data_IF_410032986659
#
_entry.id   IF_410032986659
#
_cell.length_a   1.000
_cell.length_b   1.000
_cell.length_c   1.000
_cell.angle_alpha   90.00
_cell.angle_beta   90.00
_cell.angle_gamma   90.00
#
_symmetry.space_group_name_H-M   'P 1'
#
loop_
_entity.id
_entity.type
_entity.pdbx_description
1 polymer ?
#
# COMPACT_ATOMS: atom_id res chain seq x y z
N UNK A 1 10.80 5.62 4.16
CA UNK A 1 10.92 6.75 3.53
C UNK A 1 11.17 6.94 2.10
N UNK A 2 10.62 6.93 0.91
CA UNK A 2 10.68 7.14 -0.16
C UNK A 2 11.13 8.50 -0.81
N UNK A 3 12.48 8.62 -1.35
CA UNK A 3 13.08 9.80 -2.01
C UNK A 3 11.65 10.41 -3.33
N UNK A 4 11.73 11.40 -3.66
CA UNK A 4 10.64 11.55 -4.80
C UNK A 4 9.07 11.12 -4.63
N UNK A 5 8.50 10.93 -3.09
CA UNK A 5 7.00 10.12 -2.52
C UNK A 5 5.95 11.51 -2.98
N UNK A 6 6.58 12.81 -3.40
CA UNK A 6 5.79 13.47 -3.84
C UNK A 6 5.16 13.34 -5.70
N UNK A 7 6.11 12.52 -6.05
CA UNK A 7 5.56 12.98 -7.39
C UNK A 7 5.42 11.72 -7.61
N UNK A 8 5.45 10.18 -7.14
CA UNK A 8 4.98 9.29 -7.43
C UNK A 8 3.77 9.00 -6.97
N UNK A 9 2.74 7.99 -7.91
CA UNK A 9 1.35 7.46 -7.80
C UNK A 9 1.45 6.35 -7.97
N UNK A 10 1.70 5.01 -7.08
CA UNK A 10 0.99 3.84 -7.22
C UNK A 10 -0.51 3.53 -7.82
N UNK A 11 -0.40 2.96 -8.79
CA UNK A 11 -1.91 2.42 -9.39
C UNK A 11 -1.94 1.10 -7.91
N UNK A 12 -2.92 1.98 -7.34
CA UNK A 12 -3.31 1.27 -6.27
C UNK A 12 -5.38 0.97 -6.74
N UNK A 13 -5.49 -0.40 -6.88
CA UNK A 13 -7.22 -0.65 -7.19
C UNK A 13 -7.78 -1.53 -6.23
N UNK A 14 -9.05 -1.19 -5.73
CA UNK A 14 -9.58 -2.00 -4.78
C UNK A 14 -10.16 -3.46 -5.55
N UNK A 15 -10.14 -4.77 -4.54
CA UNK A 15 -10.00 -5.89 -5.25
C UNK A 15 -12.09 -6.16 -5.53
N UNK A 16 -12.82 -5.30 -4.89
CA UNK A 16 -13.61 -5.67 -5.15
C UNK A 16 -14.51 -4.67 -7.08
N UNK A 17 -13.29 -3.38 -6.99
CA UNK A 17 -13.57 -2.98 -8.37
C UNK A 17 -12.65 -3.50 -9.32
N UNK A 18 -11.77 -4.23 -8.97
CA UNK A 18 -10.75 -5.78 -10.02
C UNK A 18 -11.73 -6.83 -10.28
N UNK A 19 -13.00 -7.08 -9.26
CA UNK A 19 -14.05 -8.09 -9.61
C UNK A 19 -14.80 -7.79 -10.14
N UNK A 20 -15.35 -6.33 -9.83
CA UNK A 20 -16.51 -5.66 -11.43
C UNK A 20 -16.12 -5.76 -12.31
N UNK A 21 -14.39 -5.26 -12.97
CA UNK A 21 -14.01 -5.25 -14.06
C UNK A 21 -13.74 -6.46 -14.57
N UNK A 22 -13.46 -7.67 -13.91
CA UNK A 22 -13.00 -8.99 -14.41
C UNK A 22 -14.80 -9.46 -14.78
N UNK A 23 -16.03 -8.88 -13.97
CA UNK A 23 -17.12 -9.65 -14.55
C UNK A 23 -17.22 -8.90 -15.76
N UNK A 24 -17.14 -7.78 -16.08
CA UNK A 24 -17.54 -6.86 -17.20
C UNK A 24 -16.57 -7.66 -18.41
N UNK A 25 -15.27 -8.25 -18.55
CA UNK A 25 -14.11 -8.85 -19.51
C UNK A 25 -15.18 -10.10 -19.45
N UNK A 26 -15.70 -10.61 -18.36
CA UNK A 26 -16.17 -12.23 -18.49
C UNK A 26 -17.41 -12.01 -19.77
N UNK A 27 -18.21 -11.01 -19.21
CA UNK A 27 -19.84 -10.72 -20.26
C UNK A 27 -18.84 -10.49 -21.44
N UNK A 28 -17.59 -9.51 -21.74
CA UNK A 28 -17.66 -9.08 -22.88
C UNK A 28 -17.24 -10.49 -24.05
N UNK A 29 -16.31 -10.91 -23.15
CA UNK A 29 -15.46 -12.45 -24.02
C UNK A 29 -17.23 -13.77 -24.26
N UNK A 30 -18.07 -13.85 -23.66
CA UNK A 30 -19.16 -14.76 -24.04
C UNK A 30 -19.87 -13.60 -25.13
N UNK A 31 -20.14 -12.79 -24.96
CA UNK A 31 -20.76 -12.00 -26.41
C UNK A 31 -19.89 -11.63 -27.51
N UNK A 32 -18.67 -12.26 -26.90
CA UNK A 32 -17.54 -12.16 -28.45
C UNK A 32 -17.67 -10.73 -29.16
N UNK A 33 -18.05 -9.63 -27.85
CA UNK A 33 -17.21 -8.79 -28.15
C UNK A 33 -16.71 -7.49 -26.88
N UNK A 34 -15.19 -8.03 -26.88
CA UNK A 34 -13.66 -8.17 -26.41
C UNK A 34 -12.72 -7.22 -27.42
N UNK A 35 -12.25 -6.90 -26.34
CA UNK A 35 -10.76 -5.73 -26.91
C UNK A 35 -9.80 -7.09 -26.60
N UNK A 36 -8.46 -7.19 -26.74
CA UNK A 36 -7.34 -8.05 -26.60
C UNK A 36 -6.75 -7.77 -25.55
N UNK A 37 -6.84 -6.46 -24.73
CA UNK A 37 -6.32 -6.52 -23.20
C UNK A 37 -6.91 -5.18 -22.57
N UNK A 38 -7.05 -5.66 -20.88
CA UNK A 38 -7.56 -4.62 -20.46
C UNK A 38 -6.54 -4.49 -19.41
N UNK A 39 -6.90 -3.35 -18.93
CA UNK A 39 -6.08 -2.98 -17.76
C UNK A 39 -7.58 -2.30 -16.68
N UNK A 40 -7.26 -2.57 -15.68
CA UNK A 40 -8.00 -2.48 -14.40
C UNK A 40 -6.84 -1.41 -13.43
N UNK A 41 -7.09 0.03 -13.97
CA UNK A 41 -6.56 1.13 -13.16
C UNK A 41 -6.88 2.16 -12.53
N UNK A 42 -6.61 2.90 -11.31
CA UNK A 42 -7.01 4.02 -11.15
C UNK A 42 -6.35 4.92 -10.90
N UNK A 43 -4.77 5.01 -11.44
CA UNK A 43 -4.05 6.06 -11.44
C UNK A 43 -3.86 7.05 -12.70
N UNK A 44 -5.35 7.23 -13.38
CA UNK A 44 -5.35 8.20 -14.74
C UNK A 44 -6.86 8.78 -13.87
N UNK A 45 -7.60 8.15 -13.14
CA UNK A 45 -8.75 8.61 -12.88
C UNK A 45 -9.24 9.12 -11.68
N UNK A 46 -8.42 8.63 -10.41
CA UNK A 46 -8.43 9.09 -9.41
C UNK A 46 -6.95 8.17 -8.74
N UNK A 47 -6.34 8.97 -8.91
CA UNK A 47 -4.54 9.26 -8.56
C UNK A 47 -4.51 8.96 -6.60
N UNK A 48 -3.95 8.34 -6.34
CA UNK A 48 -3.45 8.17 -4.98
C UNK A 48 -1.89 7.98 -4.51
N UNK A 49 -1.59 9.90 -4.52
CA UNK A 49 0.00 9.33 -4.03
C UNK A 49 0.33 8.84 -3.15
N UNK A 50 1.84 8.67 -3.19
CA UNK A 50 2.42 8.07 -2.10
C UNK A 50 2.32 9.27 -0.60
N UNK A 51 2.62 10.13 -1.03
CA UNK A 51 2.84 11.12 0.31
C UNK A 51 1.47 10.99 1.08
N UNK A 52 0.25 11.10 0.18
CA UNK A 52 -1.18 10.87 0.92
C UNK A 52 -1.09 9.56 1.16
N UNK A 53 -0.82 8.40 0.91
CA UNK A 53 -0.80 7.11 1.13
C UNK A 53 -0.07 7.00 2.72
N UNK A 54 0.88 7.55 2.64
CA UNK A 54 1.63 7.58 3.96
C UNK A 54 0.67 8.14 5.17
N UNK A 55 0.42 9.24 4.74
CA UNK A 55 -0.56 10.28 5.74
C UNK A 55 -1.66 9.81 6.13
N UNK A 56 -2.45 9.02 5.22
CA UNK A 56 -3.31 8.09 5.78
C UNK A 56 -3.08 7.20 6.59
N UNK A 57 -2.03 6.56 6.26
CA UNK A 57 -1.39 4.76 7.09
C UNK A 57 -1.38 5.33 8.31
N UNK A 58 -0.55 6.59 8.56
CA UNK A 58 0.10 7.29 9.50
C UNK A 58 -1.27 8.24 10.62
N UNK A 59 -1.86 8.24 9.94
CA UNK A 59 -3.60 8.46 10.78
C UNK A 59 -4.56 7.32 11.06
N UNK A 60 -4.33 6.32 10.63
CA UNK A 60 -5.02 4.73 10.26
C UNK A 60 -4.64 4.21 11.74
N UNK A 61 -3.37 4.33 11.79
CA UNK A 61 -2.29 3.67 12.83
C UNK A 61 -2.32 5.05 14.00
N UNK A 62 -2.21 5.87 14.29
CA UNK A 62 -2.79 6.78 15.47
C UNK A 62 -4.12 6.77 15.66
N UNK A 63 -5.04 6.83 14.87
CA UNK A 63 -6.54 6.24 15.46
C UNK A 63 -6.63 5.10 16.28
N UNK A 64 -6.26 3.83 15.55
CA UNK A 64 -6.22 2.85 16.00
C UNK A 64 -5.61 2.72 17.61
N UNK A 65 -4.02 3.03 17.87
CA UNK A 65 -3.55 3.29 19.44
C UNK A 65 -4.27 3.82 20.06
N UNK A 66 -4.44 5.27 19.60
CA UNK A 66 -5.62 5.92 20.86
C UNK A 66 -6.49 5.64 21.25
N UNK A 67 -7.37 4.40 20.41
CA UNK A 67 -8.51 3.99 21.01
C UNK A 67 -8.18 2.90 21.76
N UNK A 68 -6.57 2.11 21.23
CA UNK A 68 -6.25 1.23 22.27
C UNK A 68 -5.97 1.36 24.17
N UNK A 69 -5.32 2.81 23.67
CA UNK A 69 -5.07 3.46 25.33
C UNK A 69 -3.65 2.38 25.72
N UNK A 70 -2.99 3.35 26.83
CA UNK A 70 -2.04 2.50 27.37
C UNK A 70 -0.32 3.43 26.70
N UNK A 71 0.17 3.42 27.60
CA UNK A 71 1.84 3.66 27.28
C UNK A 71 2.49 3.23 26.34
N UNK A 72 2.29 1.87 25.64
CA UNK A 72 2.79 1.52 24.48
C UNK A 72 2.13 1.88 23.48
N UNK A 73 0.74 2.33 23.59
CA UNK A 73 0.07 2.93 22.52
C UNK A 73 0.63 4.21 22.31
N UNK A 74 0.75 4.82 23.08
CA UNK A 74 1.02 6.56 23.29
C UNK A 74 2.47 6.40 22.26
N UNK A 75 3.24 5.62 23.14
CA UNK A 75 5.09 5.86 22.32
C UNK A 75 4.80 5.16 21.17
N UNK A 76 4.07 4.09 20.19
CA UNK A 76 3.73 4.11 19.24
C UNK A 76 3.14 5.12 18.25
N UNK A 77 2.52 6.02 18.92
CA UNK A 77 1.76 6.96 17.90
C UNK A 77 2.52 8.04 18.01
N UNK A 78 3.47 8.43 18.84
CA UNK A 78 4.52 9.41 18.88
C UNK A 78 5.84 9.11 17.44
N UNK A 79 6.22 7.94 17.97
CA UNK A 79 7.07 7.23 16.77
C UNK A 79 7.07 6.63 15.64
N UNK A 80 5.47 6.76 15.16
CA UNK A 80 5.03 6.14 13.97
C UNK A 80 4.85 7.08 12.59
N UNK A 81 6.00 6.90 11.84
CA UNK A 81 5.74 7.54 10.38
C UNK A 81 5.56 9.24 10.81
N UNK A 82 6.81 9.49 11.09
CA UNK A 82 6.84 11.39 10.83
C UNK A 82 7.10 11.09 8.92
N UNK A 83 7.08 12.51 8.57
CA UNK A 83 7.74 12.56 6.77
C UNK A 83 9.30 13.64 7.96
N UNK A 84 10.16 12.72 7.40
CA UNK A 84 11.34 13.35 7.50
C UNK A 84 12.52 13.47 6.60
N UNK A 85 13.12 14.73 6.48
CA UNK A 85 13.76 15.31 5.43
C UNK A 85 14.87 14.22 4.95
N UNK A 86 15.59 14.61 4.09
CA UNK A 86 16.50 13.40 3.39
C UNK A 86 17.45 13.90 4.16
N UNK A 87 18.15 14.33 5.05
CA UNK A 87 19.07 13.62 5.65
C UNK A 87 19.47 12.78 7.08
N UNK A 88 17.93 13.13 7.58
CA UNK A 88 17.25 12.28 8.52
C UNK A 88 17.28 10.94 8.02
N UNK A 89 16.35 11.10 6.61
CA UNK A 89 15.88 9.87 5.89
C UNK A 89 17.49 8.71 6.13
N UNK A 90 18.65 8.98 5.58
CA UNK A 90 20.30 8.94 5.72
C UNK A 90 20.54 8.48 6.93
N UNK A 91 20.02 9.10 7.78
CA UNK A 91 20.83 8.59 9.32
C UNK A 91 19.54 7.81 10.16
N UNK A 92 18.12 7.51 9.51
CA UNK A 92 17.59 6.55 10.06
C UNK A 92 17.01 5.57 9.21
N UNK A 93 17.44 5.56 8.01
CA UNK A 93 16.85 4.74 6.50
C UNK A 93 17.42 3.38 6.82
N UNK A 94 16.77 2.41 6.53
CA UNK A 94 16.82 0.50 6.60
C UNK A 94 18.84 0.51 6.53
N UNK A 95 19.26 1.08 5.79
CA UNK A 95 20.92 1.26 5.42
C UNK A 95 21.64 1.90 6.44
N UNK A 96 21.11 2.83 7.16
CA UNK A 96 21.34 4.03 8.11
C UNK A 96 21.50 2.75 9.58
N UNK A 97 19.99 2.27 9.79
CA UNK A 97 19.47 1.54 10.99
C UNK A 97 20.96 0.27 10.90
N UNK A 98 20.62 -0.50 9.56
CA UNK A 98 21.89 -1.32 8.99
C UNK A 98 23.29 -1.37 9.75
N UNK A 99 23.74 0.00 9.76
CA UNK A 99 25.58 -0.10 9.71
C UNK A 99 25.19 0.58 11.51
N UNK A 100 24.34 0.99 12.14
CA UNK A 100 24.93 1.00 13.33
C UNK A 100 24.63 -0.32 14.02
N UNK A 101 23.38 -1.01 13.54
CA UNK A 101 23.51 -2.44 14.18
C UNK A 101 24.67 -3.32 13.71
N UNK A 102 25.32 -2.90 12.43
CA UNK A 102 25.84 -4.08 11.96
C UNK A 102 27.73 -3.39 13.76
N UNK A 103 27.67 -1.99 13.09
CA UNK A 103 28.35 -1.62 14.50
C UNK A 103 28.49 -2.05 15.78
N UNK A 104 27.36 -1.81 16.15
CA UNK A 104 26.94 -3.01 17.55
C UNK A 104 27.16 -3.79 17.78
N UNK A 105 26.98 -5.07 17.14
CA UNK A 105 27.24 -6.35 17.10
C UNK A 105 28.99 -7.11 16.75
N UNK A 106 29.68 -5.95 16.31
CA UNK A 106 31.12 -5.78 16.39
C UNK A 106 31.76 -5.85 17.69
N UNK A 107 30.67 -4.89 18.67
CA UNK A 107 31.29 -4.74 19.79
C UNK A 107 30.42 -5.93 20.98
N UNK A 108 29.25 -5.66 20.69
CA UNK A 108 28.50 -6.49 21.95
C UNK A 108 28.04 -7.80 20.86
N UNK A 109 28.34 -8.52 20.88
CA UNK A 109 27.39 -9.85 20.20
C UNK A 109 26.12 -10.63 21.13
N UNK A 110 25.17 -9.20 21.15
CA UNK A 110 23.75 -9.88 21.87
C UNK A 110 22.99 -10.89 20.33
N UNK A 111 22.10 -11.61 20.62
CA UNK A 111 21.54 -12.46 20.11
C UNK A 111 20.70 -11.70 19.52
N UNK A 112 19.74 -10.71 20.43
CA UNK A 112 19.27 -9.67 19.84
C UNK A 112 18.96 -8.67 18.70
N UNK A 113 20.52 -8.08 18.54
CA UNK A 113 21.34 -7.81 17.44
C UNK A 113 20.82 -8.49 16.48
N UNK A 114 21.45 -9.70 16.34
CA UNK A 114 21.34 -10.80 14.60
C UNK A 114 19.86 -10.85 14.15
N UNK A 115 19.15 -10.75 15.21
CA UNK A 115 17.96 -10.50 14.91
C UNK A 115 17.21 -9.26 14.27
N UNK A 116 17.95 -8.26 14.77
CA UNK A 116 17.37 -6.91 13.93
C UNK A 116 17.99 -6.51 12.83
N UNK A 117 19.51 -7.33 13.00
CA UNK A 117 20.00 -7.56 11.43
C UNK A 117 19.34 -8.33 10.40
N UNK A 118 18.82 -9.13 10.71
CA UNK A 118 17.57 -10.04 9.66
C UNK A 118 16.66 -9.98 9.18
N UNK A 119 16.49 -8.86 10.43
CA UNK A 119 15.08 -8.32 10.13
C UNK A 119 15.13 -6.74 9.22
N UNK A 120 16.07 -5.91 9.26
CA UNK A 120 16.57 -4.86 8.13
C UNK A 120 16.98 -5.17 6.89
N UNK A 121 18.12 -6.54 6.94
CA UNK A 121 18.46 -6.79 6.02
C UNK A 121 16.88 -7.34 4.63
N UNK A 122 15.97 -8.33 5.09
CA UNK A 122 14.65 -8.47 4.78
C UNK A 122 14.18 -7.48 4.12
N UNK A 123 14.08 -6.50 4.64
CA UNK A 123 13.47 -5.33 4.31
C UNK A 123 14.09 -4.32 3.04
N UNK A 124 15.55 -4.26 3.72
CA UNK A 124 16.72 -3.51 2.71
C UNK A 124 16.46 -4.84 1.26
N UNK A 125 16.05 -6.02 0.82
CA UNK A 125 15.96 -6.63 0.05
C UNK A 125 14.51 -6.55 -0.63
N UNK A 126 13.59 -5.81 -0.13
CA UNK A 126 11.88 -5.73 -0.07
C UNK A 126 12.34 -4.75 -1.02
N UNK A 127 12.71 -3.58 -0.31
CA UNK A 127 13.10 -2.13 -0.88
C UNK A 127 13.76 -1.82 -2.87
N UNK A 128 14.80 -2.98 -2.58
CA UNK A 128 15.31 -3.09 -4.13
C UNK A 128 14.55 -3.79 -4.54
N UNK A 129 14.20 -4.78 -4.46
CA UNK A 129 13.15 -5.18 -5.27
C UNK A 129 12.18 -4.29 -6.36
N UNK A 130 11.12 -3.28 -5.39
CA UNK A 130 10.83 -2.08 -5.36
C UNK A 130 11.17 -1.27 -6.37
N UNK A 131 12.29 -0.86 -5.83
CA UNK A 131 13.11 0.47 -6.16
C UNK A 131 12.91 0.92 -7.36
N UNK A 132 13.02 -0.28 -8.66
CA UNK A 132 12.78 0.30 -9.96
C UNK A 132 11.47 0.61 -10.50
N UNK A 133 10.88 0.46 -9.93
CA UNK A 133 8.94 0.67 -9.57
C UNK A 133 8.53 2.18 -9.27
N UNK A 134 9.36 2.26 -7.88
CA UNK A 134 9.56 3.02 -7.07
C UNK A 134 9.92 4.99 -7.57
N UNK A 135 11.26 4.41 -8.09
CA UNK A 135 12.36 5.60 -8.36
C UNK A 135 12.52 6.18 -9.92
N UNK A 136 12.28 5.35 -10.69
CA UNK A 136 12.34 4.93 -11.92
C UNK A 136 11.49 5.60 -12.86
N UNK A 137 10.25 4.79 -12.20
CA UNK A 137 9.18 5.09 -13.42
C UNK A 137 7.88 5.79 -12.78
N UNK A 138 7.16 6.84 -13.28
CA UNK A 138 6.13 7.31 -13.12
C UNK A 138 5.08 6.83 -14.17
N UNK A 139 4.29 5.51 -13.87
CA UNK A 139 3.44 4.71 -14.69
C UNK A 139 1.99 5.55 -14.27
N UNK A 140 1.39 6.15 -15.32
CA UNK A 140 -0.10 6.42 -15.30
C UNK A 140 -0.85 4.92 -16.27
N UNK A 141 -1.59 4.10 -15.84
CA UNK A 141 -2.01 3.13 -16.23
C UNK A 141 -3.33 3.66 -16.60
N UNK A 142 -3.67 3.82 -18.04
CA UNK A 142 -4.82 3.73 -18.99
C UNK A 142 -5.83 2.38 -18.75
N UNK A 143 -6.96 3.23 -18.04
CA UNK A 143 -7.79 2.20 -18.23
C UNK A 143 -9.55 2.31 -19.42
N UNK A 144 -9.43 2.60 -20.51
CA UNK A 144 -10.21 3.35 -21.34
C UNK A 144 -10.68 1.99 -21.52
N UNK A 145 -10.32 0.21 -22.42
CA UNK A 145 -11.15 -0.96 -23.12
C UNK A 145 -11.89 -1.32 -21.51
N UNK A 146 -12.03 -0.39 -20.20
CA UNK A 146 -12.53 -1.05 -19.27
C UNK A 146 -14.30 0.04 -18.88
N UNK A 147 -13.09 0.98 -19.20
CA UNK A 147 -14.45 2.03 -18.95
C UNK A 147 -15.70 2.01 -20.73
N UNK A 148 -14.97 1.69 -21.52
CA UNK A 148 -15.62 1.42 -22.44
C UNK A 148 -17.04 0.05 -22.27
N UNK A 149 -16.46 -0.67 -21.74
CA UNK A 149 -17.59 -1.87 -20.92
C UNK A 149 -18.38 -0.93 -20.32
N UNK A 150 -17.93 -0.34 -19.19
CA UNK A 150 -19.00 0.13 -18.53
C UNK A 150 -19.87 0.98 -18.46
N UNK A 151 -19.64 1.54 -19.72
CA UNK A 151 -20.29 2.78 -20.23
C UNK A 151 -21.58 2.14 -21.32
N UNK A 152 -21.26 1.13 -21.80
CA UNK A 152 -22.88 0.05 -22.10
C UNK A 152 -23.58 -0.46 -21.22
N UNK A 153 -23.32 -0.76 -19.66
CA UNK A 153 -24.12 -0.39 -18.93
C UNK A 153 -25.32 0.38 -18.73
N UNK A 154 -26.76 0.03 -17.99
CA UNK A 154 -27.42 0.37 -17.72
C UNK A 154 -27.33 0.81 -16.11
N UNK A 155 -28.31 1.85 -15.63
CA UNK A 155 -27.86 2.28 -14.62
C UNK A 155 -28.00 1.17 -13.59
N UNK A 156 -29.26 0.06 -13.73
CA UNK A 156 -29.78 -0.61 -12.84
C UNK A 156 -28.25 -1.70 -12.82
N UNK A 157 -27.73 -2.18 -13.70
CA UNK A 157 -26.46 -2.76 -13.65
C UNK A 157 -24.86 -2.28 -12.76
N UNK A 158 -24.73 -0.63 -13.44
CA UNK A 158 -24.27 -0.29 -12.57
C UNK A 158 -23.98 -0.13 -11.31
N UNK A 159 -24.73 0.11 -10.58
CA UNK A 159 -24.74 -0.41 -9.31
C UNK A 159 -23.94 -1.26 -8.71
N UNK A 160 -24.07 -2.92 -9.37
CA UNK A 160 -23.75 -4.14 -8.79
C UNK A 160 -22.95 -4.35 -10.29
N UNK A 161 -22.14 -3.76 -11.11
CA UNK A 161 -20.67 -4.22 -11.70
C UNK A 161 -20.42 -2.77 -12.36
N UNK A 162 -20.51 -2.21 -11.88
CA UNK A 162 -20.05 -0.83 -12.49
C UNK A 162 -18.78 -0.55 -12.32
N UNK A 163 -17.69 -0.31 -13.58
CA UNK A 163 -15.90 -0.10 -12.65
C UNK A 163 -16.16 1.40 -12.64
N UNK A 164 -16.37 2.37 -11.44
CA UNK A 164 -16.26 3.25 -11.19
C UNK A 164 -14.87 3.77 -9.88
N UNK A 165 -13.60 4.10 -10.51
CA UNK A 165 -12.04 4.63 -10.01
C UNK A 165 -12.55 5.71 -9.01
N UNK A 166 -13.45 6.47 -9.75
CA UNK A 166 -13.73 7.97 -9.18
C UNK A 166 -14.58 7.97 -8.04
N UNK A 167 -15.14 6.79 -7.55
CA UNK A 167 -16.40 6.16 -6.57
C UNK A 167 -15.41 6.45 -5.29
N UNK A 168 -14.37 5.86 -5.26
CA UNK A 168 -13.06 5.80 -4.48
C UNK A 168 -12.98 6.78 -3.73
N UNK A 169 -13.46 6.71 -2.31
CA UNK A 169 -12.97 7.91 -1.41
C UNK A 169 -11.92 7.48 -0.43
N UNK A 170 -10.47 7.37 -0.93
CA UNK A 170 -9.35 7.18 -0.64
C UNK A 170 -8.75 7.30 1.37
N UNK A 171 -9.16 8.33 1.93
CA UNK A 171 -9.33 8.44 2.93
C UNK A 171 -9.96 7.71 3.89
N UNK A 172 -11.37 7.50 3.71
CA UNK A 172 -12.43 6.30 3.55
C UNK A 172 -11.60 4.72 3.70
N UNK A 173 -11.16 4.64 2.44
CA UNK A 173 -11.04 2.83 2.19
C UNK A 173 -9.81 3.19 2.69
N UNK A 174 -8.62 4.02 3.12
CA UNK A 174 -7.88 3.38 3.78
C UNK A 174 -7.92 3.62 5.00
N UNK A 175 -8.51 4.25 5.97
CA UNK A 175 -8.26 4.38 7.39
C UNK A 175 -9.75 3.59 7.60
N UNK A 176 -10.43 3.19 6.89
CA UNK A 176 -11.57 1.62 7.90
C UNK A 176 -11.92 0.99 7.16
N UNK A 177 -10.69 0.58 5.67
CA UNK A 177 -10.98 -0.70 5.18
C UNK A 177 -9.58 -1.33 5.18
N UNK A 178 -9.06 -0.32 4.16
CA UNK A 178 -7.34 -1.37 4.25
C UNK A 178 -6.92 -1.67 5.14
N UNK A 179 -6.22 -0.69 5.86
CA UNK A 179 -5.40 -0.72 6.79
C UNK A 179 -6.17 -1.61 8.29
N UNK A 180 -7.31 -1.59 8.89
CA UNK A 180 -7.62 -2.78 9.32
C UNK A 180 -7.96 -3.99 9.15
N UNK A 181 -8.18 -4.30 7.75
CA UNK A 181 -8.11 -5.54 6.79
C UNK A 181 -6.52 -5.82 6.68
N UNK A 182 -5.76 -5.09 6.57
CA UNK A 182 -3.88 -5.52 7.33
C UNK A 182 -3.73 -5.98 8.38
N UNK A 183 -4.29 -4.99 9.32
CA UNK A 183 -4.18 -5.85 10.73
C UNK A 183 -4.63 -7.00 10.91
N UNK A 184 -6.00 -7.05 10.56
CA UNK A 184 -6.84 -8.49 10.71
C UNK A 184 -6.38 -9.84 10.29
N UNK A 185 -5.92 -9.66 8.98
CA UNK A 185 -5.14 -10.76 8.13
C UNK A 185 -3.91 -10.95 7.56
N UNK A 186 -3.00 -9.63 7.46
CA UNK A 186 -1.66 -9.78 6.85
C UNK A 186 -0.58 -9.83 8.22
N UNK A 187 -0.87 -8.97 9.53
CA UNK A 187 0.15 -8.85 10.26
C UNK A 187 0.30 -9.86 11.20
N UNK A 188 -0.76 -10.73 11.57
CA UNK A 188 -0.69 -12.17 12.23
C UNK A 188 0.51 -13.07 11.15
N UNK A 189 0.16 -12.66 9.81
CA UNK A 189 0.79 -13.70 9.19
C UNK A 189 2.46 -13.61 9.30
N UNK A 190 2.61 -12.28 8.69
CA UNK A 190 3.91 -11.62 8.96
C UNK A 190 4.49 -12.36 10.56
N UNK A 191 3.79 -12.02 11.48
CA UNK A 191 4.46 -11.91 12.88
C UNK A 191 4.34 -13.88 12.94
N UNK A 192 4.21 -14.93 12.10
CA UNK A 192 3.78 -15.82 12.39
C UNK A 192 3.02 -16.17 13.65
N UNK A 193 1.69 -15.30 13.38
CA UNK A 193 0.62 -15.18 15.16
C UNK A 193 -0.72 -16.06 13.94
N UNK A 194 -1.33 -17.28 14.64
CA UNK A 194 -2.49 -17.78 13.84
C UNK A 194 -3.39 -16.19 13.45
N UNK A 195 -4.30 -16.29 12.44
CA UNK A 195 -5.51 -15.43 12.01
C UNK A 195 -6.26 -16.34 13.09
N UNK A 196 -6.94 -15.10 13.74
CA UNK A 196 -8.06 -15.18 14.61
C UNK A 196 -9.42 -14.86 13.80
N UNK A 197 -10.36 -15.97 13.27
CA UNK A 197 -11.42 -16.07 12.57
C UNK A 197 -12.59 -14.56 13.06
#
# INVERSE_FOLDING_TARGET
QLPRAEVLRPDVVAVDLVTRGMNLIAAALVLRRHHRCYQLATSVTNPLAITQSIELTSLAHRRYYKRRGGFDAWLRTEFEAMPVSRLRYRAFSTPGQLAIVRTLRRFLPLLALKRAENRLERIEKVIELYEPFIHDNDYAFEADNIQLLDAVLVPEEKEAFGYDPASIDWPEYWIDIHIPALRKWSYPLIEGRPIEG
#
